data_IF_056753317829
#
_entry.id   IF_056753317829
#
_cell.length_a   1.000
_cell.length_b   1.000
_cell.length_c   1.000
_cell.angle_alpha   90.00
_cell.angle_beta   90.00
_cell.angle_gamma   90.00
#
_symmetry.space_group_name_H-M   'P 1'
#
loop_
_entity.id
_entity.type
_entity.pdbx_description
1 polymer ?
#
# COMPACT_ATOMS: atom_id res chain seq x y z
N UNK A 1 2.87 -6.33 -34.09
CA UNK A 1 2.90 -7.73 -33.19
C UNK A 1 2.73 -6.61 -32.01
N UNK A 2 1.82 -6.91 -31.20
CA UNK A 2 1.71 -6.47 -29.49
C UNK A 2 2.82 -7.08 -29.07
N UNK A 3 3.63 -6.23 -28.55
CA UNK A 3 4.77 -6.90 -27.28
C UNK A 3 3.98 -7.53 -25.94
N UNK A 4 3.80 -8.47 -25.64
CA UNK A 4 3.65 -9.43 -24.50
C UNK A 4 4.76 -8.87 -23.40
N UNK A 5 4.29 -7.82 -22.43
CA UNK A 5 5.26 -7.02 -21.27
C UNK A 5 4.75 -8.44 -20.29
N UNK A 6 6.35 -8.73 -20.28
CA UNK A 6 6.31 -9.38 -18.67
C UNK A 6 6.39 -8.83 -17.45
N UNK A 7 6.37 -9.19 -16.71
CA UNK A 7 6.78 -8.64 -14.96
C UNK A 7 8.18 -7.80 -15.04
N UNK A 8 9.08 -8.55 -15.36
CA UNK A 8 10.20 -7.96 -15.40
C UNK A 8 10.88 -6.76 -16.77
N UNK A 9 10.10 -7.17 -17.51
CA UNK A 9 10.38 -6.13 -18.06
C UNK A 9 9.85 -4.81 -18.16
N UNK A 10 8.34 -5.01 -17.46
CA UNK A 10 7.64 -3.80 -16.88
C UNK A 10 8.39 -3.45 -15.72
N UNK A 11 9.09 -3.99 -14.67
CA UNK A 11 9.85 -3.54 -13.51
C UNK A 11 11.08 -2.87 -13.98
N UNK A 12 11.72 -3.28 -14.55
CA UNK A 12 12.92 -2.41 -15.22
C UNK A 12 12.75 -1.07 -16.35
N UNK A 13 11.68 -0.97 -16.79
CA UNK A 13 10.70 0.37 -17.56
C UNK A 13 10.70 1.35 -16.52
N UNK A 14 9.90 0.62 -15.72
CA UNK A 14 9.41 1.61 -14.55
C UNK A 14 10.24 1.88 -13.71
N UNK A 15 11.25 1.22 -13.06
CA UNK A 15 12.30 1.58 -12.50
C UNK A 15 13.03 2.87 -13.75
N UNK A 16 13.35 2.86 -14.76
CA UNK A 16 13.83 3.54 -15.41
C UNK A 16 12.94 4.98 -15.41
N UNK A 17 11.82 4.37 -15.57
CA UNK A 17 11.26 5.82 -15.99
C UNK A 17 10.54 6.87 -14.91
N UNK A 18 10.39 6.03 -13.33
CA UNK A 18 10.42 6.76 -12.50
C UNK A 18 11.81 7.62 -11.79
N UNK A 19 13.00 6.53 -12.13
CA UNK A 19 14.30 7.64 -11.68
C UNK A 19 14.48 8.55 -12.66
N UNK A 20 13.99 8.91 -13.75
CA UNK A 20 14.33 9.86 -15.10
C UNK A 20 13.50 10.80 -14.48
N UNK A 21 12.33 11.02 -13.37
CA UNK A 21 11.46 12.07 -13.26
C UNK A 21 11.53 12.16 -11.66
N UNK A 22 13.10 11.67 -11.31
CA UNK A 22 13.63 12.09 -9.68
C UNK A 22 12.67 11.30 -8.29
N UNK A 23 12.09 10.50 -9.03
CA UNK A 23 11.34 9.76 -7.35
C UNK A 23 12.58 9.38 -6.61
N UNK A 24 12.40 9.27 -5.36
CA UNK A 24 13.40 8.96 -4.18
C UNK A 24 13.34 7.01 -4.44
N UNK A 25 12.41 6.94 -4.37
CA UNK A 25 12.37 4.90 -4.42
C UNK A 25 11.88 4.73 -5.76
N UNK A 26 12.24 4.48 -6.96
CA UNK A 26 11.85 5.01 -8.49
C UNK A 26 11.55 2.80 -8.77
N UNK A 27 12.08 1.85 -7.94
CA UNK A 27 11.78 0.28 -8.26
C UNK A 27 10.91 -0.02 -7.01
N UNK A 28 10.71 0.64 -5.92
CA UNK A 28 9.54 0.72 -4.92
C UNK A 28 8.54 0.90 -5.72
N UNK A 29 8.53 2.31 -6.16
CA UNK A 29 7.00 2.85 -6.72
C UNK A 29 6.63 1.84 -7.62
N UNK A 30 7.04 1.31 -8.77
CA UNK A 30 6.70 0.23 -9.60
C UNK A 30 5.97 -1.43 -8.77
N UNK A 31 6.70 -1.57 -8.10
CA UNK A 31 7.16 -3.01 -7.16
C UNK A 31 5.54 -2.83 -6.68
N UNK A 32 5.35 -1.60 -6.06
CA UNK A 32 4.19 -1.24 -5.14
C UNK A 32 2.79 -1.63 -5.91
N UNK A 33 2.72 -0.74 -6.89
CA UNK A 33 1.83 -1.11 -8.14
C UNK A 33 1.41 -2.83 -8.37
N UNK A 34 2.58 -3.10 -8.70
CA UNK A 34 2.37 -4.66 -9.11
C UNK A 34 2.21 -5.16 -8.00
N UNK A 35 2.23 -5.15 -6.77
CA UNK A 35 1.93 -6.14 -5.60
C UNK A 35 0.46 -5.75 -5.33
N UNK A 36 0.07 -4.52 -5.33
CA UNK A 36 -1.55 -4.12 -5.22
C UNK A 36 -2.30 -4.80 -6.25
N UNK A 37 -1.76 -4.64 -7.42
CA UNK A 37 -2.59 -5.15 -8.67
C UNK A 37 -2.63 -6.60 -8.44
N UNK A 38 -1.87 -7.03 -8.26
CA UNK A 38 -1.73 -8.83 -8.50
C UNK A 38 -2.07 -9.48 -7.10
N UNK A 39 -2.42 -8.13 -5.87
CA UNK A 39 -2.57 -8.95 -4.54
C UNK A 39 -1.49 -10.18 -4.29
N UNK A 40 -0.07 -9.94 -4.70
CA UNK A 40 0.95 -10.67 -4.01
C UNK A 40 1.75 -10.06 -2.94
N UNK A 41 2.86 -10.59 -2.76
CA UNK A 41 4.13 -10.23 -1.77
C UNK A 41 5.22 -9.62 -3.20
N UNK A 42 6.12 -8.48 -2.57
CA UNK A 42 7.15 -8.70 -2.94
C UNK A 42 7.98 -9.56 -3.84
N UNK A 43 8.15 -10.37 -3.21
CA UNK A 43 9.06 -11.76 -3.11
C UNK A 43 7.83 -12.52 -4.41
N UNK A 44 7.01 -12.72 -4.53
CA UNK A 44 6.14 -13.02 -5.50
C UNK A 44 6.36 -12.62 -6.95
N UNK A 45 6.11 -11.46 -7.07
CA UNK A 45 6.56 -10.83 -8.65
C UNK A 45 7.70 -11.40 -8.91
N UNK A 46 9.14 -11.42 -7.95
CA UNK A 46 10.52 -12.08 -8.66
C UNK A 46 10.36 -13.60 -8.54
N UNK A 47 9.43 -14.41 -8.49
CA UNK A 47 9.29 -15.55 -8.29
C UNK A 47 8.63 -15.72 -9.83
N UNK A 48 7.51 -15.03 -10.35
CA UNK A 48 6.94 -14.94 -11.26
C UNK A 48 7.36 -13.49 -12.39
N UNK A 49 8.69 -13.52 -12.61
CA UNK A 49 9.03 -12.53 -13.30
C UNK A 49 9.07 -12.83 -14.68
N UNK A 50 8.67 -13.55 -15.58
CA UNK A 50 8.25 -14.35 -16.41
C UNK A 50 6.69 -14.15 -17.06
N UNK A 51 6.19 -14.28 -16.22
CA UNK A 51 4.66 -14.06 -16.52
C UNK A 51 4.41 -12.52 -17.30
N UNK A 52 3.33 -13.00 -18.09
CA UNK A 52 2.82 -11.72 -18.87
C UNK A 52 2.17 -10.71 -18.20
N UNK A 53 1.78 -9.60 -18.56
CA UNK A 53 0.72 -8.58 -17.88
C UNK A 53 -0.39 -8.34 -18.94
N UNK A 54 -1.49 -8.64 -18.72
CA UNK A 54 -2.61 -8.96 -19.25
C UNK A 54 -2.69 -7.40 -19.80
N UNK A 55 -3.63 -7.44 -20.85
CA UNK A 55 -3.72 -6.16 -21.50
C UNK A 55 -4.82 -4.95 -20.51
N UNK A 56 -5.37 -5.70 -19.76
CA UNK A 56 -6.32 -4.92 -18.69
C UNK A 56 -5.43 -4.25 -17.66
N UNK A 57 -4.24 -5.45 -16.86
CA UNK A 57 -3.60 -4.92 -16.00
C UNK A 57 -2.68 -3.78 -16.50
N UNK A 58 -2.32 -3.47 -17.62
CA UNK A 58 -1.48 -2.15 -18.04
C UNK A 58 -2.66 -1.22 -18.04
N UNK A 59 -3.37 -1.49 -18.41
CA UNK A 59 -4.42 -0.11 -18.32
C UNK A 59 -4.56 0.11 -17.11
N UNK A 60 -4.80 -0.76 -15.75
CA UNK A 60 -4.85 0.28 -14.85
C UNK A 60 -3.43 0.75 -14.16
N UNK A 61 -2.44 0.04 -14.45
CA UNK A 61 -1.37 0.32 -13.97
C UNK A 61 -0.67 1.78 -14.62
N UNK A 62 -0.82 1.97 -16.16
CA UNK A 62 -0.78 3.35 -16.66
C UNK A 62 -1.78 4.18 -15.79
N UNK A 63 -2.87 4.11 -15.87
CA UNK A 63 -3.89 5.04 -15.07
C UNK A 63 -2.93 5.55 -13.58
N UNK A 64 -2.69 4.59 -12.83
CA UNK A 64 -1.99 4.93 -11.62
C UNK A 64 -0.48 5.56 -11.41
N UNK A 65 0.25 4.86 -12.72
CA UNK A 65 1.55 6.01 -12.95
C UNK A 65 1.04 7.28 -13.24
N UNK A 66 0.05 7.48 -13.86
CA UNK A 66 -0.51 8.84 -14.73
C UNK A 66 -0.78 9.69 -12.83
N UNK A 67 -1.21 8.92 -11.79
CA UNK A 67 -2.03 9.66 -11.02
C UNK A 67 -0.30 10.00 -9.78
N UNK A 68 0.20 9.31 -9.45
CA UNK A 68 1.86 8.89 -9.25
C UNK A 68 2.58 9.92 -9.28
N UNK A 69 2.43 10.55 -10.83
CA UNK A 69 3.24 11.50 -11.98
C UNK A 69 2.41 13.13 -10.76
N UNK A 70 1.73 12.97 -10.80
CA UNK A 70 0.94 14.16 -10.07
C UNK A 70 1.04 14.39 -8.57
N UNK A 71 2.92 13.30 -7.99
CA UNK A 71 2.75 13.09 -6.69
C UNK A 71 1.77 12.17 -5.75
N UNK A 72 0.68 12.01 -6.28
CA UNK A 72 -0.89 11.64 -5.35
C UNK A 72 -0.09 10.57 -4.43
N UNK A 73 0.03 10.31 -3.22
CA UNK A 73 0.20 8.82 -2.67
C UNK A 73 0.05 8.06 -2.79
N UNK A 74 0.93 6.56 -3.38
CA UNK A 74 0.78 5.51 -3.81
C UNK A 74 -1.03 4.76 -2.91
N UNK A 75 -0.90 4.72 -1.67
CA UNK A 75 -2.03 4.17 -0.99
C UNK A 75 -3.27 4.72 -1.27
N UNK A 76 -3.14 6.46 -1.37
CA UNK A 76 -4.66 6.78 -2.20
C UNK A 76 -4.86 6.63 -3.51
N UNK A 77 -3.65 6.04 -4.39
CA UNK A 77 -3.83 5.09 -5.44
C UNK A 77 -4.31 3.84 -5.54
N UNK A 78 -3.93 2.57 -5.23
CA UNK A 78 -4.19 1.79 -4.81
C UNK A 78 -5.70 1.42 -3.83
N UNK A 79 -6.00 2.62 -3.28
CA UNK A 79 -7.12 2.75 -1.95
C UNK A 79 -7.02 1.86 -0.68
N UNK A 80 -5.85 1.61 -0.30
CA UNK A 80 -4.96 0.24 0.64
C UNK A 80 -3.78 0.90 1.33
N UNK A 81 -3.82 0.89 2.85
CA UNK A 81 -2.51 1.42 3.85
C UNK A 81 -2.83 0.06 4.57
N UNK A 82 -1.45 -0.63 4.26
CA UNK A 82 -0.86 -1.28 5.80
C UNK A 82 -1.27 -0.77 7.36
N UNK A 83 -1.27 -1.03 8.45
CA UNK A 83 -1.21 -0.80 9.69
C UNK A 83 -1.67 -1.88 10.65
N UNK A 84 -0.35 -2.09 11.79
CA UNK A 84 -0.54 -3.08 12.65
C UNK A 84 -0.59 -4.31 11.40
N UNK A 85 0.05 -4.83 10.72
CA UNK A 85 -0.34 -6.19 9.87
C UNK A 85 -1.96 -6.24 9.24
N UNK A 86 -2.44 -5.07 9.15
CA UNK A 86 -4.06 -5.36 8.73
C UNK A 86 -4.13 -4.14 7.71
N UNK A 87 -4.44 -4.57 6.31
CA UNK A 87 -5.11 -3.81 5.14
C UNK A 87 -5.65 -3.02 5.87
N UNK A 88 -6.21 -1.84 5.57
CA UNK A 88 -7.15 -0.88 5.81
C UNK A 88 -7.77 0.34 4.45
N UNK A 89 -8.90 0.39 4.10
CA UNK A 89 -9.31 1.04 3.05
C UNK A 89 -9.06 2.58 3.39
N UNK A 90 -8.29 3.53 2.47
CA UNK A 90 -7.64 4.71 2.21
C UNK A 90 -7.85 5.54 1.08
N UNK A 91 -8.61 6.84 1.28
CA UNK A 91 -8.77 7.80 -0.16
C UNK A 91 -8.51 8.99 0.43
N UNK A 92 -8.64 9.92 -0.33
CA UNK A 92 -8.60 11.35 -0.46
C UNK A 92 -8.69 12.07 1.10
N UNK A 93 -9.85 11.49 1.74
CA UNK A 93 -11.16 12.04 2.79
C UNK A 93 -10.26 11.48 4.12
N UNK A 94 -9.72 10.95 4.18
CA UNK A 94 -8.90 10.00 5.13
C UNK A 94 -7.28 9.94 5.49
N UNK A 95 -6.61 10.53 6.56
CA UNK A 95 -5.20 10.41 6.70
C UNK A 95 -4.84 9.17 6.09
N UNK A 96 -3.70 8.74 5.48
CA UNK A 96 -3.04 7.44 5.70
C UNK A 96 -2.19 7.01 6.73
N UNK A 97 -2.56 6.15 7.42
CA UNK A 97 -2.31 5.72 8.93
C UNK A 97 -0.51 5.86 8.69
N UNK A 98 -0.23 6.70 9.84
CA UNK A 98 1.95 6.24 9.79
C UNK A 98 1.98 5.34 10.79
N UNK A 99 3.44 4.66 10.69
CA UNK A 99 3.86 3.41 11.04
C UNK A 99 4.45 3.99 12.68
N UNK A 100 4.89 5.27 12.60
CA UNK A 100 5.19 5.59 14.04
C UNK A 100 4.00 5.32 14.86
N UNK A 101 2.74 5.32 14.72
CA UNK A 101 1.16 5.55 15.27
C UNK A 101 0.68 3.90 15.70
N UNK A 102 1.82 3.26 15.33
CA UNK A 102 1.38 1.22 15.75
C UNK A 102 1.77 1.56 17.30
N UNK A 103 3.02 2.24 17.55
CA UNK A 103 3.59 2.55 19.21
C UNK A 103 2.31 2.65 19.98
N UNK A 104 1.22 3.45 19.56
CA UNK A 104 0.20 4.04 20.25
C UNK A 104 -0.59 2.39 21.03
N UNK A 105 -1.00 1.43 19.24
CA UNK A 105 -1.32 0.28 19.56
C UNK A 105 -0.87 -0.51 20.99
N UNK A 106 0.57 -0.37 20.55
CA UNK A 106 1.33 -1.24 21.43
C UNK A 106 0.79 -0.67 23.22
N UNK A 107 1.48 0.48 23.14
CA UNK A 107 0.90 0.95 24.73
C UNK A 107 -0.71 0.79 25.26
N UNK A 108 -1.70 0.76 23.97
CA UNK A 108 -2.71 0.98 24.48
C UNK A 108 -3.02 -0.75 25.37
N UNK A 109 -2.79 -1.42 24.37
CA UNK A 109 -2.87 -3.35 24.44
C UNK A 109 -1.87 -3.71 25.73
N UNK A 110 -1.02 -3.18 26.02
CA UNK A 110 -0.01 -3.18 27.46
C UNK A 110 -0.93 -2.60 28.95
N UNK A 111 -1.64 -1.46 28.54
CA UNK A 111 -2.38 -1.23 29.52
C UNK A 111 -4.02 -1.52 30.02
N UNK A 112 -4.03 -2.00 28.48
CA UNK A 112 -5.14 -2.64 28.60
C UNK A 112 -5.36 -3.87 29.83
N UNK A 113 -4.21 -5.10 29.25
CA UNK A 113 -4.22 -6.03 29.74
C UNK A 113 -3.76 -5.84 31.41
N UNK A 114 -4.10 -4.77 32.05
CA UNK A 114 -3.60 -4.61 33.71
C UNK A 114 -5.32 -3.97 34.02
N UNK A 115 -6.01 -3.98 33.42
CA UNK A 115 -7.72 -3.73 33.83
C UNK A 115 -8.46 -4.98 33.59
N UNK A 116 -8.85 -5.38 34.55
CA UNK A 116 -9.80 -6.55 34.82
C UNK A 116 -11.23 -6.63 34.08
N UNK A 117 -11.43 -5.28 33.87
CA UNK A 117 -13.12 -5.24 33.31
C UNK A 117 -12.63 -4.97 31.52
N UNK A 118 -13.70 -5.07 30.61
CA UNK A 118 -13.92 -4.62 29.74
C UNK A 118 -14.07 -3.42 29.54
N UNK A 119 -12.94 -2.47 29.04
CA UNK A 119 -12.79 -1.00 29.31
C UNK A 119 -13.95 -1.13 27.64
N UNK A 120 -14.55 -0.23 28.08
CA UNK A 120 -14.96 0.93 26.66
C UNK A 120 -13.46 1.81 26.23
N UNK A 121 -13.79 2.20 24.74
CA UNK A 121 -12.63 2.44 24.37
C UNK A 121 -13.01 4.11 23.05
N UNK A 122 -12.45 5.12 23.48
CA UNK A 122 -13.36 6.23 22.55
C UNK A 122 -12.40 6.70 21.63
N UNK A 123 -12.50 6.47 20.49
CA UNK A 123 -11.26 7.08 19.66
C UNK A 123 -11.82 8.51 18.59
N UNK A 124 -11.35 9.68 18.77
CA UNK A 124 -11.57 10.64 18.58
C UNK A 124 -10.68 11.29 17.17
N UNK A 125 -11.24 11.47 16.38
CA UNK A 125 -10.86 11.83 14.88
C UNK A 125 -10.30 10.17 14.32
N UNK A 126 -11.24 9.45 14.14
CA UNK A 126 -10.65 8.13 13.97
C UNK A 126 -9.72 7.69 12.74
N UNK A 127 -10.38 8.55 11.43
CA UNK A 127 -9.65 8.77 10.15
C UNK A 127 -10.08 7.23 9.62
N UNK A 128 -9.45 6.69 9.08
CA UNK A 128 -10.08 5.52 8.67
C UNK A 128 -9.92 4.09 9.69
N UNK A 129 -10.08 4.45 11.02
CA UNK A 129 -10.62 3.66 11.80
C UNK A 129 -9.19 2.73 12.65
N UNK A 130 -8.84 2.92 11.92
CA UNK A 130 -7.37 2.16 11.92
C UNK A 130 -6.91 1.72 13.86
N UNK A 131 -7.19 2.88 14.26
CA UNK A 131 -6.56 2.56 15.75
C UNK A 131 -7.75 2.07 16.78
N UNK A 132 -8.69 2.52 16.49
CA UNK A 132 -10.15 1.45 17.19
C UNK A 132 -10.60 0.15 16.80
N UNK A 133 -10.55 0.05 15.48
CA UNK A 133 -10.57 -1.24 14.77
C UNK A 133 -9.42 -1.94 15.11
N UNK A 134 -8.06 -2.08 15.12
CA UNK A 134 -6.74 -2.85 15.80
C UNK A 134 -6.97 -2.77 17.24
N UNK A 135 -7.33 -2.54 17.81
CA UNK A 135 -7.42 -2.45 19.26
C UNK A 135 -8.51 -3.34 19.69
N UNK A 136 -9.90 -3.47 19.21
CA UNK A 136 -10.78 -4.24 19.37
C UNK A 136 -10.98 -5.79 18.66
N UNK A 137 -9.67 -5.86 17.87
CA UNK A 137 -9.91 -7.10 17.22
C UNK A 137 -8.32 -7.95 18.52
#
# INVERSE_FOLDING_TARGET
MSETWQLIDFIKWGEQYFTEREFENPKGEIEWFLCSLLKCNRLDIYLRYDEPISRKNRKILRSWIKRRLNREPLQYITGSCEFYGREFYVNSDVLIPRPETERLIDIAIEKYKKINNNPSILDIGSGSGCIAITIAL
#
